data_IF_167045077671
#
_entry.id   IF_167045077671
#
_cell.length_a   1.000
_cell.length_b   1.000
_cell.length_c   1.000
_cell.angle_alpha   90.00
_cell.angle_beta   90.00
_cell.angle_gamma   90.00
#
_symmetry.space_group_name_H-M   'P 1'
#
loop_
_entity.id
_entity.type
_entity.pdbx_description
1 polymer ?
#
# COMPACT_ATOMS: atom_id res chain seq x y z
N UNK A 1 49.61 43.71 6.01
CA UNK A 1 47.62 43.18 5.89
C UNK A 1 47.93 41.69 5.88
N UNK A 2 47.78 41.25 7.15
CA UNK A 2 46.72 40.47 7.49
C UNK A 2 47.42 38.86 7.28
N UNK A 3 47.97 38.00 8.49
CA UNK A 3 47.50 37.02 8.53
C UNK A 3 46.58 36.68 8.95
N UNK A 4 46.41 35.25 8.27
CA UNK A 4 45.07 35.32 8.44
C UNK A 4 44.67 33.49 9.44
N UNK A 5 43.98 34.11 10.28
CA UNK A 5 43.97 33.34 11.53
C UNK A 5 42.57 32.18 11.23
N UNK A 6 42.95 31.23 11.37
CA UNK A 6 42.11 30.05 11.16
C UNK A 6 41.08 30.05 12.39
N UNK A 7 39.75 29.93 12.63
CA UNK A 7 39.02 29.92 13.88
C UNK A 7 38.72 28.40 14.44
N UNK A 8 39.58 28.30 15.98
CA UNK A 8 39.29 26.95 16.11
C UNK A 8 38.01 26.62 16.61
N UNK A 9 36.80 25.74 16.07
CA UNK A 9 35.70 25.42 16.39
C UNK A 9 35.96 24.54 17.82
N UNK A 10 35.64 25.47 18.47
CA UNK A 10 34.88 24.80 20.27
C UNK A 10 33.48 23.82 19.68
N UNK A 11 34.36 22.76 20.03
CA UNK A 11 33.55 21.08 20.35
C UNK A 11 32.80 21.38 21.38
N UNK A 12 31.53 21.96 21.92
CA UNK A 12 30.51 21.97 22.96
C UNK A 12 30.12 20.56 22.78
N UNK A 13 30.97 19.66 23.40
CA UNK A 13 29.90 18.56 23.06
C UNK A 13 29.50 18.39 24.82
N UNK A 14 27.66 19.15 24.74
CA UNK A 14 26.94 18.75 26.08
C UNK A 14 26.73 17.28 26.39
N UNK A 15 26.88 17.32 27.74
CA UNK A 15 27.38 16.09 28.42
C UNK A 15 25.75 15.56 28.47
N UNK A 16 26.13 14.76 27.54
CA UNK A 16 24.19 13.76 27.18
C UNK A 16 23.95 13.29 28.65
N UNK A 17 23.08 13.64 29.56
CA UNK A 17 22.79 12.93 30.81
C UNK A 17 22.42 11.29 30.36
N UNK A 18 23.34 10.31 30.43
CA UNK A 18 23.05 9.27 30.24
C UNK A 18 21.87 8.51 31.11
N UNK A 19 20.62 8.17 30.89
CA UNK A 19 19.47 7.65 31.92
C UNK A 19 20.29 6.37 32.36
N UNK A 20 20.33 6.04 33.38
CA UNK A 20 20.77 4.65 34.25
C UNK A 20 19.95 3.58 33.29
N UNK A 21 20.48 2.39 32.98
CA UNK A 21 19.64 0.95 32.71
C UNK A 21 18.43 0.93 33.89
N UNK A 22 18.88 1.17 35.20
CA UNK A 22 17.95 0.82 36.33
C UNK A 22 17.14 2.03 36.29
N UNK A 23 17.00 3.03 35.69
CA UNK A 23 16.09 4.38 34.93
C UNK A 23 15.00 3.97 34.74
N UNK A 24 15.73 3.35 33.13
CA UNK A 24 14.92 2.44 32.27
C UNK A 24 14.16 1.40 32.50
N UNK A 25 14.70 0.92 33.07
CA UNK A 25 13.33 -0.35 33.61
C UNK A 25 12.67 0.01 34.75
N UNK A 26 12.62 0.68 35.53
CA UNK A 26 11.60 1.57 36.15
C UNK A 26 10.30 2.11 35.42
N UNK A 27 11.32 2.75 34.25
CA UNK A 27 10.05 3.41 34.03
C UNK A 27 9.35 2.43 32.65
N UNK A 28 10.06 1.81 32.53
CA UNK A 28 9.49 0.86 31.41
C UNK A 28 8.44 -0.07 32.12
N UNK A 29 9.06 -0.88 33.58
CA UNK A 29 8.03 -1.61 34.16
C UNK A 29 6.73 -0.20 35.00
N UNK A 30 6.77 0.99 34.92
CA UNK A 30 5.61 1.45 35.46
C UNK A 30 4.49 1.58 33.78
N UNK A 31 5.20 2.07 32.76
CA UNK A 31 4.21 2.14 31.96
C UNK A 31 3.58 0.78 31.48
N UNK A 32 4.32 -0.47 31.56
CA UNK A 32 3.39 -1.55 31.16
C UNK A 32 2.51 -1.67 32.49
N UNK A 33 2.90 -1.51 33.58
CA UNK A 33 1.94 -1.46 34.34
C UNK A 33 0.52 -0.88 34.39
N UNK A 34 0.68 0.52 34.11
CA UNK A 34 -0.05 0.44 33.72
C UNK A 34 -0.84 0.81 32.59
N UNK A 35 -0.72 0.26 31.11
CA UNK A 35 -1.06 0.00 30.44
C UNK A 35 -2.05 -1.17 30.63
N UNK A 36 -1.30 -2.45 31.23
CA UNK A 36 -2.29 -3.80 32.04
C UNK A 36 -2.93 -3.20 32.63
N UNK A 37 -3.36 -2.19 33.87
CA UNK A 37 -4.46 -1.74 34.49
C UNK A 37 -5.19 -0.71 33.48
N UNK A 38 -4.87 -0.03 33.03
CA UNK A 38 -6.16 0.23 32.38
C UNK A 38 -6.65 -0.53 31.26
N UNK A 39 -6.07 -1.76 30.65
CA UNK A 39 -6.16 -2.95 29.74
C UNK A 39 -7.22 -3.24 30.76
N UNK A 40 -7.31 -3.88 31.73
CA UNK A 40 -8.08 -4.70 32.52
C UNK A 40 -9.42 -3.85 33.45
N UNK A 41 -9.25 -2.62 33.52
CA UNK A 41 -10.34 -1.60 33.98
C UNK A 41 -11.04 -1.41 32.91
N UNK A 42 -10.44 -1.52 31.45
CA UNK A 42 -11.48 -1.11 30.46
C UNK A 42 -12.56 -1.64 30.09
N UNK A 43 -13.51 -1.75 30.28
CA UNK A 43 -14.80 -2.98 29.68
C UNK A 43 -15.03 -2.91 28.78
N UNK A 44 -15.84 -3.83 27.85
CA UNK A 44 -16.03 -4.13 26.72
C UNK A 44 -16.65 -2.87 25.76
N UNK A 45 -17.62 -2.69 26.90
CA UNK A 45 -18.06 -0.95 26.54
C UNK A 45 -17.38 -0.18 26.10
N UNK A 46 -17.01 0.19 26.66
CA UNK A 46 -15.54 1.77 26.11
C UNK A 46 -15.09 1.58 25.35
N UNK A 47 -14.35 0.27 25.08
CA UNK A 47 -13.83 -0.28 23.80
C UNK A 47 -14.60 -0.20 22.67
N UNK A 48 -16.00 -0.64 22.71
CA UNK A 48 -16.59 -0.73 21.48
C UNK A 48 -17.36 1.29 21.24
N UNK A 49 -17.10 1.97 22.43
CA UNK A 49 -17.79 3.45 22.18
C UNK A 49 -16.25 4.25 21.68
N UNK A 50 -15.09 3.98 21.94
CA UNK A 50 -13.86 4.42 21.52
C UNK A 50 -13.81 4.04 20.01
N UNK A 51 -13.81 3.00 19.50
CA UNK A 51 -13.56 2.32 18.13
C UNK A 51 -14.91 3.15 17.57
N UNK A 52 -16.37 3.32 17.81
CA UNK A 52 -17.59 3.97 17.04
C UNK A 52 -17.01 5.41 17.32
N UNK A 53 -15.95 5.77 18.27
CA UNK A 53 -16.00 7.64 17.80
C UNK A 53 -14.88 7.56 17.02
N UNK A 54 -14.18 6.96 17.25
CA UNK A 54 -12.95 6.53 16.11
C UNK A 54 -13.39 6.66 14.65
N UNK A 55 -14.16 5.74 14.44
CA UNK A 55 -14.96 5.81 13.29
C UNK A 55 -15.80 6.86 12.70
N UNK A 56 -16.53 7.37 13.98
CA UNK A 56 -17.65 8.31 13.63
C UNK A 56 -16.47 9.87 13.40
N UNK A 57 -15.22 10.18 13.20
CA UNK A 57 -14.56 10.97 12.61
C UNK A 57 -15.17 11.85 11.66
N UNK A 58 -15.84 13.35 11.56
CA UNK A 58 -16.77 13.84 10.34
C UNK A 58 -15.79 13.35 9.56
N UNK A 59 -16.27 13.60 8.62
CA UNK A 59 -15.59 13.70 6.87
C UNK A 59 -15.62 15.22 6.60
N UNK A 60 -14.02 16.11 6.21
CA UNK A 60 -14.35 17.50 6.12
C UNK A 60 -14.96 17.71 5.21
N UNK A 61 -15.88 16.84 4.31
CA UNK A 61 -16.33 17.22 3.37
C UNK A 61 -18.20 17.55 3.73
N UNK A 62 -18.80 18.21 3.70
CA UNK A 62 -20.23 18.60 4.17
C UNK A 62 -21.38 17.74 3.06
N UNK A 63 -20.51 18.00 1.65
CA UNK A 63 -21.31 16.97 0.55
C UNK A 63 -19.93 17.10 -0.33
N UNK A 64 -19.76 15.47 -1.33
CA UNK A 64 -19.41 15.70 -2.45
C UNK A 64 -19.60 16.71 -3.51
N UNK A 65 -19.05 17.20 -4.50
CA UNK A 65 -19.27 18.36 -5.30
C UNK A 65 -20.00 17.25 -6.20
N UNK A 66 -21.40 17.59 -6.25
CA UNK A 66 -22.35 16.85 -7.54
C UNK A 66 -22.09 17.86 -9.18
N UNK A 67 -21.61 16.51 -9.47
CA UNK A 67 -21.23 16.82 -11.06
C UNK A 67 -22.88 16.64 -11.57
N UNK A 68 -23.37 17.38 -12.17
CA UNK A 68 -24.71 17.39 -13.15
C UNK A 68 -24.63 16.40 -14.45
N UNK A 69 -23.09 16.72 -14.89
CA UNK A 69 -23.10 15.81 -16.38
C UNK A 69 -21.40 15.14 -15.78
N UNK A 70 -21.22 14.33 -16.05
CA UNK A 70 -19.46 13.49 -16.11
C UNK A 70 -18.98 14.22 -17.37
N UNK A 71 -18.05 15.21 -17.05
CA UNK A 71 -17.56 16.52 -17.80
C UNK A 71 -16.78 14.95 -19.06
N UNK A 72 -16.94 15.31 -20.13
CA UNK A 72 -16.36 14.34 -21.18
C UNK A 72 -14.60 15.19 -21.55
N UNK A 73 -13.86 14.86 -20.40
CA UNK A 73 -12.58 15.30 -20.65
C UNK A 73 -11.72 14.96 -21.85
N UNK A 74 -11.52 15.32 -22.98
CA UNK A 74 -11.50 15.04 -24.26
C UNK A 74 -10.05 14.56 -24.22
N UNK A 75 -8.74 14.01 -24.37
CA UNK A 75 -7.56 14.10 -24.05
C UNK A 75 -7.04 14.80 -24.34
N UNK A 76 -6.19 15.97 -23.57
CA UNK A 76 -5.44 16.89 -24.08
C UNK A 76 -4.04 17.02 -24.57
N UNK A 77 -4.06 15.76 -24.64
CA UNK A 77 -2.58 14.49 -25.09
C UNK A 77 -2.41 14.61 -26.65
N UNK A 78 -3.28 14.71 -27.43
CA UNK A 78 -2.96 14.03 -28.94
C UNK A 78 -2.14 15.55 -29.10
N UNK A 79 -1.02 15.38 -29.19
CA UNK A 79 -0.21 16.21 -30.01
C UNK A 79 0.80 15.99 -30.66
N UNK A 80 0.63 15.54 -31.86
CA UNK A 80 1.96 14.92 -32.74
C UNK A 80 3.42 15.47 -32.68
N UNK A 81 3.15 16.97 -33.08
CA UNK A 81 4.56 17.47 -32.91
C UNK A 81 4.77 17.40 -31.67
N UNK A 82 4.75 16.83 -30.42
CA UNK A 82 5.52 16.65 -29.10
C UNK A 82 5.66 14.88 -29.45
N UNK A 83 4.79 13.95 -29.62
CA UNK A 83 4.73 12.76 -29.75
C UNK A 83 4.36 12.12 -30.89
N UNK A 84 5.03 10.99 -31.95
CA UNK A 84 4.27 10.75 -33.06
C UNK A 84 3.57 9.25 -32.68
N UNK A 85 2.90 8.96 -33.55
CA UNK A 85 2.10 7.58 -33.63
C UNK A 85 2.88 6.45 -33.50
N UNK A 86 3.94 6.25 -33.90
CA UNK A 86 5.45 5.42 -33.60
C UNK A 86 5.72 5.69 -32.40
N UNK A 87 6.14 6.56 -31.81
CA UNK A 87 6.52 6.91 -30.36
C UNK A 87 5.52 6.26 -29.54
N UNK A 88 4.66 6.92 -29.39
CA UNK A 88 3.18 6.71 -28.91
C UNK A 88 3.24 4.73 -28.60
N UNK A 89 2.96 4.19 -29.77
CA UNK A 89 2.79 2.79 -30.11
C UNK A 89 4.40 2.22 -29.83
N UNK A 90 5.42 2.82 -29.19
CA UNK A 90 6.36 2.02 -28.83
C UNK A 90 6.18 1.75 -27.32
N UNK A 91 6.28 3.15 -26.58
CA UNK A 91 5.71 3.56 -25.26
C UNK A 91 4.74 2.37 -24.84
N UNK A 92 3.49 1.93 -25.45
CA UNK A 92 2.70 1.37 -25.52
C UNK A 92 2.48 0.02 -25.14
N UNK A 93 3.62 -0.21 -26.21
CA UNK A 93 3.69 -1.45 -26.20
C UNK A 93 4.85 -2.37 -25.03
N UNK A 94 5.40 -1.41 -24.51
CA UNK A 94 6.14 -1.87 -22.74
C UNK A 94 5.27 -1.74 -22.08
N UNK A 95 4.11 -1.25 -21.80
CA UNK A 95 2.82 -1.83 -21.69
C UNK A 95 1.62 -2.33 -21.18
N UNK A 96 2.29 -3.35 -22.33
CA UNK A 96 2.01 -4.77 -22.28
C UNK A 96 1.90 -5.92 -21.35
N UNK A 97 1.20 -6.06 -20.66
CA UNK A 97 1.46 -7.46 -19.43
C UNK A 97 2.34 -8.73 -19.84
N UNK A 98 3.07 -8.68 -20.13
CA UNK A 98 3.58 -10.41 -20.27
C UNK A 98 4.04 -10.52 -19.42
N UNK A 99 3.43 -11.54 -18.74
CA UNK A 99 3.86 -12.21 -17.43
C UNK A 99 4.60 -13.42 -17.54
N UNK A 100 5.71 -14.34 -17.23
CA UNK A 100 5.19 -15.70 -17.17
C UNK A 100 4.88 -16.19 -16.07
N UNK A 101 3.89 -17.45 -15.84
CA UNK A 101 3.22 -17.70 -15.46
C UNK A 101 3.77 -18.11 -13.65
N UNK A 102 5.02 -18.89 -13.62
CA UNK A 102 6.25 -18.59 -12.57
C UNK A 102 6.16 -16.63 -11.53
N UNK A 103 5.81 -16.42 -12.20
CA UNK A 103 5.78 -14.51 -11.57
C UNK A 103 4.70 -14.31 -11.49
N UNK A 104 3.58 -14.38 -12.04
CA UNK A 104 2.62 -13.79 -11.26
C UNK A 104 1.85 -13.54 -10.26
N UNK A 105 2.76 -12.21 -10.04
CA UNK A 105 2.35 -11.65 -8.71
C UNK A 105 0.92 -10.88 -7.98
N UNK A 106 0.31 -10.73 -7.41
CA UNK A 106 -1.31 -9.95 -7.52
C UNK A 106 -1.17 -8.78 -7.88
N UNK A 107 0.18 -7.86 -7.23
CA UNK A 107 0.03 -6.67 -7.27
C UNK A 107 0.60 -6.14 -8.58
N UNK A 108 1.10 -7.05 -9.66
CA UNK A 108 1.29 -6.83 -11.43
C UNK A 108 0.47 -6.85 -11.69
N UNK A 109 -0.94 -7.62 -11.36
CA UNK A 109 -2.33 -7.72 -11.76
C UNK A 109 -3.08 -7.06 -11.55
N UNK A 110 -3.42 -6.61 -10.70
CA UNK A 110 -3.83 -5.13 -10.12
C UNK A 110 -3.68 -3.87 -10.64
N UNK A 111 -2.04 -3.90 -11.04
CA UNK A 111 -1.63 -2.43 -11.45
C UNK A 111 -1.53 -2.74 -13.16
N UNK A 112 -1.79 -3.87 -14.19
CA UNK A 112 -2.18 -4.03 -15.43
C UNK A 112 -3.63 -4.06 -15.62
N UNK A 113 -4.63 -4.35 -14.46
CA UNK A 113 -5.76 -4.50 -14.14
C UNK A 113 -6.69 -2.58 -14.29
N UNK A 114 -5.42 -2.01 -13.55
CA UNK A 114 -6.36 -0.49 -13.46
C UNK A 114 -5.55 0.03 -14.77
N UNK A 115 -4.55 -0.24 -15.32
CA UNK A 115 -4.40 0.38 -16.84
C UNK A 115 -5.32 -0.10 -17.66
N UNK A 116 -5.64 -1.28 -17.82
CA UNK A 116 -6.22 -1.84 -19.01
C UNK A 116 -7.75 -2.35 -18.83
N UNK A 117 -8.28 -2.36 -17.69
CA UNK A 117 -9.46 -3.36 -17.54
C UNK A 117 -9.31 -4.63 -17.79
N UNK A 118 -10.35 -5.01 -17.05
CA UNK A 118 -10.99 -6.40 -17.61
C UNK A 118 -11.42 -7.03 -18.22
N UNK A 119 -11.72 -6.12 -19.64
CA UNK A 119 -12.17 -6.47 -20.57
C UNK A 119 -11.46 -6.60 -21.75
N UNK A 120 -9.68 -6.28 -21.70
CA UNK A 120 -9.21 -5.79 -22.60
C UNK A 120 -8.37 -7.66 -23.16
N UNK A 121 -8.08 -7.62 -24.63
CA UNK A 121 -7.74 -8.81 -24.93
C UNK A 121 -6.26 -8.05 -26.37
N UNK A 122 -5.57 -8.77 -25.92
CA UNK A 122 -4.30 -8.52 -26.63
C UNK A 122 -3.92 -9.41 -27.85
N UNK A 123 -3.74 -9.20 -29.04
CA UNK A 123 -3.07 -10.43 -30.29
C UNK A 123 -1.89 -10.99 -30.03
N UNK A 124 -1.74 -10.25 -28.49
CA UNK A 124 -0.24 -10.81 -28.25
C UNK A 124 0.00 -12.06 -27.82
N UNK A 125 0.26 -13.26 -28.32
CA UNK A 125 0.13 -14.50 -27.60
C UNK A 125 1.09 -15.10 -26.08
N UNK A 126 2.30 -13.68 -25.71
CA UNK A 126 2.59 -13.99 -24.86
C UNK A 126 1.43 -13.39 -23.56
N UNK A 127 0.95 -12.51 -24.20
CA UNK A 127 0.12 -11.25 -23.40
C UNK A 127 -1.34 -12.02 -22.25
N UNK A 128 -1.07 -11.37 -20.92
CA UNK A 128 -2.07 -12.01 -20.41
C UNK A 128 -3.17 -10.90 -20.95
N UNK A 129 -4.88 -11.87 -21.01
CA UNK A 129 -5.79 -11.26 -21.44
C UNK A 129 -6.29 -10.74 -20.01
N UNK A 130 -7.10 -9.24 -19.85
CA UNK A 130 -8.03 -9.21 -18.80
C UNK A 130 -8.73 -10.03 -18.04
N UNK A 131 -9.45 -11.16 -18.82
CA UNK A 131 -10.47 -12.24 -18.09
C UNK A 131 -9.51 -13.04 -17.55
N UNK A 132 -8.53 -13.20 -17.94
CA UNK A 132 -7.54 -14.07 -17.50
C UNK A 132 -6.81 -13.10 -16.15
N UNK A 133 -6.85 -12.02 -16.41
CA UNK A 133 -6.02 -11.43 -14.65
C UNK A 133 -7.46 -11.19 -13.88
N UNK A 134 -8.61 -10.54 -14.25
CA UNK A 134 -9.66 -11.00 -13.08
C UNK A 134 -10.17 -12.49 -12.47
N UNK A 135 -9.70 -13.18 -13.98
CA UNK A 135 -10.22 -14.92 -13.39
C UNK A 135 -9.13 -15.41 -11.93
N UNK A 136 -7.77 -14.51 -12.45
CA UNK A 136 -6.57 -14.80 -11.48
C UNK A 136 -6.26 -14.63 -10.01
N UNK A 137 -7.67 -12.87 -9.81
CA UNK A 137 -7.68 -12.48 -8.58
C UNK A 137 -8.56 -12.88 -7.59
N UNK A 138 -9.82 -13.80 -8.27
CA UNK A 138 -10.73 -13.85 -7.83
C UNK A 138 -11.66 -15.38 -7.62
N UNK A 139 -10.14 -16.22 -8.29
CA UNK A 139 -10.27 -17.84 -8.40
C UNK A 139 -8.82 -17.89 -7.34
N UNK A 140 -9.05 -17.84 -6.07
CA UNK A 140 -8.23 -18.71 -4.87
C UNK A 140 -7.61 -19.99 -5.84
N UNK A 141 -8.57 -21.01 -6.05
CA UNK A 141 -7.44 -21.86 -6.54
C UNK A 141 -6.73 -21.73 -7.88
N UNK A 142 -6.84 -21.00 -8.54
CA UNK A 142 -5.76 -20.30 -10.24
C UNK A 142 -4.75 -19.93 -8.90
N UNK A 143 -4.93 -19.38 -8.25
CA UNK A 143 -3.60 -18.14 -7.52
C UNK A 143 -2.70 -19.36 -7.09
N UNK A 144 -2.93 -20.53 -6.61
CA UNK A 144 -2.35 -21.54 -6.10
C UNK A 144 -1.30 -22.04 -6.90
N UNK A 145 -1.92 -22.45 -8.01
CA UNK A 145 -1.47 -23.02 -9.13
C UNK A 145 -0.57 -22.29 -9.76
N UNK A 146 -0.74 -20.47 -9.85
CA UNK A 146 0.52 -20.04 -10.83
C UNK A 146 1.73 -20.08 -9.79
N UNK A 147 1.93 -20.50 -8.78
CA UNK A 147 3.14 -20.48 -7.75
C UNK A 147 4.07 -21.64 -7.39
N UNK A 148 3.46 -22.59 -8.61
CA UNK A 148 4.53 -23.93 -8.80
C UNK A 148 3.54 -24.86 -7.10
N UNK A 149 2.31 -24.55 -6.93
CA UNK A 149 2.15 -25.09 -5.62
C UNK A 149 3.17 -24.78 -4.14
N UNK A 150 3.64 -24.09 -4.34
CA UNK A 150 4.56 -23.43 -3.05
C UNK A 150 3.92 -22.13 -2.52
N UNK A 151 2.86 -21.58 -3.10
CA UNK A 151 1.65 -20.56 -2.58
C UNK A 151 0.83 -21.13 -1.66
N UNK A 152 0.87 -20.65 -0.09
CA UNK A 152 -0.06 -20.51 0.77
C UNK A 152 -1.33 -20.59 0.60
N UNK A 153 -2.86 -20.93 0.69
CA UNK A 153 -3.87 -20.81 -0.24
C UNK A 153 -4.05 -18.71 0.68
N UNK A 154 -5.01 -17.76 -0.08
CA UNK A 154 -4.96 -16.57 0.53
C UNK A 154 -6.05 -16.98 1.74
N UNK A 155 -6.82 -17.66 1.66
CA UNK A 155 -7.83 -17.91 2.72
C UNK A 155 -7.62 -19.03 3.50
N UNK A 156 -7.67 -19.18 5.03
CA UNK A 156 -7.55 -20.18 6.05
C UNK A 156 -8.38 -20.35 6.92
N UNK A 157 -9.00 -21.47 7.45
CA UNK A 157 -9.67 -21.52 8.03
C UNK A 157 -9.83 -21.35 9.45
N UNK A 158 -9.70 -20.37 10.19
CA UNK A 158 -9.39 -20.67 12.02
C UNK A 158 -11.01 -21.15 12.61
N UNK A 159 -10.42 -21.58 13.55
CA UNK A 159 -11.42 -21.81 14.84
C UNK A 159 -12.61 -20.29 14.93
N UNK A 160 -11.92 -19.42 14.85
CA UNK A 160 -12.85 -17.79 14.43
C UNK A 160 -13.35 -18.07 13.26
N UNK A 161 -13.38 -18.54 12.05
CA UNK A 161 -14.19 -18.49 10.82
C UNK A 161 -12.46 -18.65 9.81
N UNK A 162 -13.08 -17.77 8.77
CA UNK A 162 -12.54 -17.67 7.61
C UNK A 162 -11.35 -16.39 7.69
N UNK A 163 -10.34 -16.79 7.62
CA UNK A 163 -9.44 -15.66 8.03
C UNK A 163 -8.41 -14.99 6.07
N UNK A 164 -8.67 -14.15 5.95
CA UNK A 164 -7.51 -13.26 4.95
C UNK A 164 -6.52 -13.19 5.14
N UNK A 165 -5.07 -13.89 4.55
CA UNK A 165 -3.91 -14.15 5.16
C UNK A 165 -3.18 -13.04 3.59
N UNK A 166 -3.59 -11.58 4.52
CA UNK A 166 -2.45 -10.76 3.89
C UNK A 166 -0.71 -10.91 4.65
N UNK A 167 0.37 -11.07 3.64
CA UNK A 167 1.64 -11.84 3.75
C UNK A 167 1.96 -11.37 2.79
#
# INVERSE_FOLDING_TARGET
>A
MHTMSTPSRRDSKQPQKTVSARTMLVVQALFLGSLLAAWICTTGSDRRSLAAAALSRPYPLDAFPKADVAAVVTPLYNQPDLVSDQQLATVIKKLIPRFSRSHLRPNLIEHALRTWGGQVRFNNPDAISGPKMVEFLTDSARHLESWDNKAKPLLEDTPEGIHVRFG
#
